data_IF_709772283469
#
_entry.id   IF_709772283469
#
_cell.length_a   1.000
_cell.length_b   1.000
_cell.length_c   1.000
_cell.angle_alpha   90.00
_cell.angle_beta   90.00
_cell.angle_gamma   90.00
#
_symmetry.space_group_name_H-M   'P 1'
#
loop_
_entity.id
_entity.type
_entity.pdbx_description
1 polymer ?
#
# COMPACT_ATOMS: atom_id res chain seq x y z
N UNK A 1 -17.24 6.09 -21.20
CA UNK A 1 -16.73 4.92 -21.10
C UNK A 1 -16.07 4.76 -20.22
N UNK A 2 -15.38 5.85 -18.98
CA UNK A 2 -15.16 5.77 -17.80
C UNK A 2 -15.86 4.54 -16.72
N UNK A 3 -17.08 5.11 -16.53
CA UNK A 3 -17.95 4.43 -15.46
C UNK A 3 -18.18 3.12 -15.43
N UNK A 4 -18.28 2.26 -16.69
CA UNK A 4 -17.86 1.13 -16.82
C UNK A 4 -17.15 0.51 -16.49
N UNK A 5 -15.79 1.11 -17.00
CA UNK A 5 -14.48 0.56 -16.28
C UNK A 5 -14.08 0.62 -14.86
N UNK A 6 -14.60 1.93 -14.27
CA UNK A 6 -15.00 1.75 -13.07
C UNK A 6 -15.29 0.58 -11.88
N UNK A 7 -16.47 0.42 -12.83
CA UNK A 7 -17.13 -0.84 -11.93
C UNK A 7 -16.57 -2.16 -12.20
N UNK A 8 -16.37 -2.02 -13.74
CA UNK A 8 -15.57 -3.66 -14.15
C UNK A 8 -14.39 -3.71 -12.92
N UNK A 9 -13.24 -2.52 -12.69
CA UNK A 9 -11.87 -2.59 -11.93
C UNK A 9 -12.74 -2.83 -10.80
N UNK A 10 -13.66 -2.52 -9.49
CA UNK A 10 -14.23 -2.77 -8.90
C UNK A 10 -14.93 -4.14 -8.60
N UNK A 11 -15.53 -5.06 -9.43
CA UNK A 11 -15.76 -6.23 -9.19
C UNK A 11 -14.70 -7.43 -9.57
N UNK A 12 -14.19 -6.29 -10.03
CA UNK A 12 -12.45 -7.55 -10.45
C UNK A 12 -11.13 -7.43 -9.23
N UNK A 13 -11.82 -6.58 -8.23
CA UNK A 13 -11.06 -6.44 -7.10
C UNK A 13 -10.01 -5.69 -7.67
N UNK A 14 -9.21 -5.47 -8.72
CA UNK A 14 -8.20 -4.57 -9.54
C UNK A 14 -8.13 -3.04 -8.93
N UNK A 15 -7.48 -2.97 -8.21
CA UNK A 15 -7.02 -1.42 -7.96
C UNK A 15 -6.40 -0.75 -9.12
N UNK A 16 -5.92 0.53 -9.40
CA UNK A 16 -5.27 1.22 -9.77
C UNK A 16 -3.91 1.02 -9.91
N UNK A 17 -3.51 0.81 -8.82
CA UNK A 17 -2.37 0.07 -8.65
C UNK A 17 -1.71 -1.04 -9.38
N UNK A 18 -2.81 -1.77 -10.00
CA UNK A 18 -2.52 -3.10 -10.52
C UNK A 18 -2.33 -2.85 -12.18
N UNK A 19 -2.46 -1.59 -12.62
CA UNK A 19 -2.02 -0.88 -13.78
C UNK A 19 -0.65 -0.47 -14.12
N UNK A 20 -0.02 -0.35 -12.60
CA UNK A 20 1.29 0.45 -12.92
C UNK A 20 2.00 -0.60 -13.38
N UNK A 21 3.09 -0.23 -13.77
CA UNK A 21 4.12 -1.27 -14.18
C UNK A 21 5.00 -1.62 -13.37
N UNK A 22 6.10 -2.77 -13.48
CA UNK A 22 6.43 -3.44 -11.92
C UNK A 22 7.25 -2.59 -11.56
N UNK A 23 8.34 -1.90 -12.24
CA UNK A 23 9.29 -0.71 -11.82
C UNK A 23 8.39 0.14 -10.75
N UNK A 24 6.99 1.18 -11.24
CA UNK A 24 6.19 2.09 -9.96
C UNK A 24 5.68 1.10 -8.94
N UNK A 25 5.00 -0.29 -9.61
CA UNK A 25 4.55 -1.15 -8.22
C UNK A 25 6.00 -1.72 -7.38
N UNK A 26 7.32 -1.85 -7.70
CA UNK A 26 8.02 -1.90 -6.70
C UNK A 26 8.50 -0.94 -5.81
N UNK A 27 8.50 0.10 -6.55
CA UNK A 27 8.97 1.61 -5.89
C UNK A 27 7.55 2.10 -4.84
N UNK A 28 6.10 1.60 -4.72
CA UNK A 28 5.31 2.01 -3.96
C UNK A 28 5.08 0.97 -2.92
N UNK A 29 5.60 -0.15 -3.19
CA UNK A 29 6.04 -1.01 -2.25
C UNK A 29 6.94 -1.15 -1.06
N UNK A 30 8.31 -0.59 -2.17
CA UNK A 30 9.29 -0.07 -0.91
C UNK A 30 8.98 1.29 -0.17
N UNK A 31 8.21 2.04 -1.01
CA UNK A 31 7.69 3.13 0.43
C UNK A 31 6.75 2.60 1.30
N UNK A 32 5.82 1.68 1.25
CA UNK A 32 4.85 0.81 2.16
C UNK A 32 5.03 0.56 3.15
N UNK A 33 6.27 -0.36 2.93
CA UNK A 33 7.35 -1.29 3.51
C UNK A 33 8.02 -0.05 4.43
N UNK A 34 8.74 0.98 4.33
CA UNK A 34 9.41 1.82 5.05
C UNK A 34 8.06 2.65 5.74
N UNK A 35 6.80 2.94 5.46
CA UNK A 35 6.39 3.91 6.24
C UNK A 35 5.30 2.64 7.13
N UNK A 36 5.39 1.45 6.92
CA UNK A 36 4.54 0.47 7.66
C UNK A 36 6.03 0.58 9.12
N UNK A 37 7.28 0.08 8.90
CA UNK A 37 8.32 0.27 10.01
C UNK A 37 8.16 1.48 10.85
N UNK A 38 7.39 2.68 10.00
CA UNK A 38 7.78 3.85 10.91
C UNK A 38 6.53 3.95 11.72
N UNK A 39 5.55 3.56 11.18
CA UNK A 39 4.20 3.59 12.30
C UNK A 39 4.56 2.05 13.04
N UNK A 40 5.00 1.14 13.03
CA UNK A 40 4.95 0.34 13.64
C UNK A 40 5.93 0.51 14.90
N UNK A 41 7.32 1.03 14.40
CA UNK A 41 8.40 1.82 15.45
C UNK A 41 7.53 2.26 16.50
N UNK A 42 6.65 2.75 16.57
CA UNK A 42 6.16 3.46 17.81
C UNK A 42 4.86 1.99 18.87
N UNK A 43 4.92 1.05 18.41
CA UNK A 43 4.47 0.29 19.20
C UNK A 43 4.92 -0.65 20.13
N UNK A 44 6.48 -0.62 19.80
CA UNK A 44 7.35 -1.30 20.81
C UNK A 44 8.62 -0.21 21.56
N UNK A 45 7.83 0.92 21.96
CA UNK A 45 8.93 1.06 23.40
C UNK A 45 8.81 0.31 24.59
N UNK A 46 9.84 -0.03 24.75
CA UNK A 46 9.91 -1.11 26.21
C UNK A 46 9.50 0.26 27.18
N UNK A 47 8.54 -0.67 28.11
CA UNK A 47 7.74 -0.24 29.17
C UNK A 47 9.04 -0.01 30.01
N UNK A 48 9.45 1.66 30.57
CA UNK A 48 10.47 1.99 31.63
C UNK A 48 11.27 0.56 32.20
N UNK A 49 12.66 0.65 32.34
CA UNK A 49 12.89 0.48 33.25
C UNK A 49 13.30 1.73 33.83
N UNK A 50 12.32 1.48 35.05
CA UNK A 50 12.52 2.18 36.81
C UNK A 50 13.51 0.88 37.10
#
# INVERSE_FOLDING_TARGET
AVCIQHEIDHLDGKLFVDYLSPLKRNRIRKKLERMEKELTGQKNRPASNL
#
